data_IF_578462842187
#
_entry.id   IF_578462842187
#
_cell.length_a   1.000
_cell.length_b   1.000
_cell.length_c   1.000
_cell.angle_alpha   90.00
_cell.angle_beta   90.00
_cell.angle_gamma   90.00
#
_symmetry.space_group_name_H-M   'P 1'
#
loop_
_entity.id
_entity.type
_entity.pdbx_description
1 polymer ?
#
# COMPACT_ATOMS: atom_id res chain seq x y z
N UNK A 1 -5.40 24.06 21.37
CA UNK A 1 -4.25 23.57 20.79
C UNK A 1 -4.48 22.37 19.87
N UNK A 2 -4.34 23.27 18.72
CA UNK A 2 -3.94 22.45 17.38
C UNK A 2 -2.63 21.74 17.31
N UNK A 3 -1.71 20.89 17.50
CA UNK A 3 -0.62 20.86 17.35
C UNK A 3 -0.59 20.40 15.97
N UNK A 4 -0.47 21.09 15.11
CA UNK A 4 0.55 20.87 14.03
C UNK A 4 1.78 20.14 13.97
N UNK A 5 1.62 19.11 14.78
CA UNK A 5 2.75 18.14 14.20
C UNK A 5 2.69 17.99 12.64
N UNK A 6 3.98 18.67 12.17
CA UNK A 6 4.48 18.14 11.14
C UNK A 6 4.89 16.86 11.45
N UNK A 7 4.30 15.38 10.82
CA UNK A 7 4.60 14.01 11.45
C UNK A 7 5.79 13.99 10.35
N UNK A 8 7.09 14.27 10.84
CA UNK A 8 7.91 13.50 10.02
C UNK A 8 7.38 12.15 9.97
N UNK A 9 7.85 12.46 8.22
CA UNK A 9 7.01 11.14 7.77
C UNK A 9 7.87 9.97 7.66
N UNK A 10 9.05 10.16 8.70
CA UNK A 10 10.02 9.21 8.76
C UNK A 10 9.94 7.34 9.45
N UNK A 11 8.75 7.45 10.56
CA UNK A 11 8.53 6.04 11.05
C UNK A 11 6.94 5.90 10.93
N UNK A 12 6.39 5.66 10.08
CA UNK A 12 4.80 4.81 10.16
C UNK A 12 4.80 3.68 10.97
N UNK A 13 4.85 3.89 12.44
CA UNK A 13 4.96 2.57 12.86
C UNK A 13 3.78 0.94 12.18
N UNK A 14 4.72 -0.06 12.62
CA UNK A 14 4.16 -1.37 11.58
C UNK A 14 2.78 -1.54 12.03
N UNK A 15 2.50 -1.35 13.20
CA UNK A 15 0.83 -0.91 13.72
C UNK A 15 -0.34 -0.52 12.77
N UNK A 16 0.52 1.08 12.44
CA UNK A 16 -0.41 1.91 11.96
C UNK A 16 -0.27 1.41 10.12
N UNK A 17 0.78 0.43 9.67
CA UNK A 17 0.74 0.05 8.58
C UNK A 17 -0.15 -0.96 7.95
N UNK A 18 -0.23 -2.07 9.39
CA UNK A 18 -1.44 -3.28 9.43
C UNK A 18 -2.76 -2.41 9.19
N UNK A 19 -2.77 -1.81 10.50
CA UNK A 19 -4.39 -1.20 10.58
C UNK A 19 -4.78 -0.24 9.41
N UNK A 20 -4.31 0.00 8.20
CA UNK A 20 -4.31 1.16 6.87
C UNK A 20 -5.02 -0.33 6.16
N UNK A 21 -3.68 -0.97 6.01
CA UNK A 21 -4.05 -2.40 5.36
C UNK A 21 -5.04 -3.28 5.56
N UNK A 22 -5.30 -3.41 6.49
CA UNK A 22 -6.61 -4.38 6.81
C UNK A 22 -8.10 -3.27 7.17
N UNK A 23 -7.89 -1.75 7.13
CA UNK A 23 -9.24 -1.73 6.42
C UNK A 23 -9.11 -1.57 4.51
N UNK A 24 -8.51 -1.73 3.91
CA UNK A 24 -7.97 -1.37 2.69
C UNK A 24 -8.46 -2.55 2.09
N UNK A 25 -8.21 -3.99 2.48
CA UNK A 25 -8.47 -5.48 2.30
C UNK A 25 -9.86 -5.66 2.85
N UNK A 26 -10.00 -5.04 3.70
CA UNK A 26 -11.90 -5.14 4.39
C UNK A 26 -12.60 -4.61 3.13
N UNK A 27 -11.99 -3.57 1.83
CA UNK A 27 -13.20 -2.88 1.81
C UNK A 27 -13.54 -1.46 2.40
N UNK A 28 -13.38 -1.29 3.64
CA UNK A 28 -13.69 -0.23 4.12
C UNK A 28 -13.45 1.04 3.77
N UNK A 29 -12.04 1.29 3.11
CA UNK A 29 -11.40 2.77 2.54
C UNK A 29 -10.71 2.08 1.52
N UNK A 30 -10.64 2.90 0.28
CA UNK A 30 -9.83 2.55 -0.79
C UNK A 30 -8.31 2.86 -0.27
N UNK A 31 -7.44 3.13 -0.90
CA UNK A 31 -6.32 3.55 -0.95
C UNK A 31 -5.98 5.27 -1.32
N UNK A 32 -6.44 5.59 -2.44
CA UNK A 32 -7.21 6.76 -2.47
C UNK A 32 -7.81 7.64 -1.04
N UNK A 33 -8.46 7.08 -0.45
CA UNK A 33 -9.34 7.46 0.88
C UNK A 33 -8.11 7.35 2.08
N UNK A 34 -7.61 6.21 1.78
CA UNK A 34 -6.29 5.99 3.06
C UNK A 34 -5.93 7.47 3.50
N UNK A 35 -5.22 7.64 1.83
CA UNK A 35 -4.09 8.69 1.28
C UNK A 35 -4.28 9.97 2.20
N UNK A 36 -5.93 10.53 1.66
CA UNK A 36 -6.17 11.11 2.53
C UNK A 36 -6.97 11.91 3.46
N UNK A 37 -7.40 10.89 4.20
CA UNK A 37 -7.47 10.58 5.49
C UNK A 37 -6.39 10.45 7.01
N UNK A 38 -5.92 9.80 6.40
CA UNK A 38 -4.15 9.63 6.96
C UNK A 38 -3.41 10.67 6.53
N UNK A 39 -3.50 11.51 5.74
CA UNK A 39 -2.27 12.34 5.20
C UNK A 39 -1.23 12.12 4.32
N UNK A 40 -1.12 11.10 4.00
CA UNK A 40 -0.07 10.03 3.27
C UNK A 40 0.41 10.60 2.18
N UNK A 41 1.58 11.61 2.44
CA UNK A 41 2.53 12.24 1.33
C UNK A 41 2.45 11.54 -0.38
N UNK A 42 2.62 9.91 -0.19
CA UNK A 42 3.29 8.86 -1.47
C UNK A 42 2.03 8.59 -1.32
N UNK A 43 1.52 9.03 -2.78
CA UNK A 43 0.51 8.15 -3.84
C UNK A 43 0.43 6.42 -4.05
N UNK A 44 1.79 5.82 -3.41
CA UNK A 44 2.25 4.37 -3.59
C UNK A 44 2.41 4.05 -2.16
N UNK A 45 2.60 4.91 -1.30
CA UNK A 45 2.52 4.25 0.19
C UNK A 45 1.91 3.02 0.40
N UNK A 46 0.54 3.61 0.54
CA UNK A 46 -0.58 2.61 1.05
C UNK A 46 -0.66 1.22 -0.13
N UNK A 47 -0.22 1.46 -1.37
CA UNK A 47 0.23 0.29 -2.48
C UNK A 47 0.97 -0.66 -2.22
N UNK A 48 2.43 -0.32 -1.15
CA UNK A 48 3.43 -0.76 -0.61
C UNK A 48 3.12 -1.25 0.17
N UNK A 49 2.50 -0.90 1.04
CA UNK A 49 2.11 -1.52 2.17
C UNK A 49 1.16 -2.63 2.53
N UNK A 50 0.18 -2.30 1.15
CA UNK A 50 -0.54 -3.60 0.89
C UNK A 50 0.41 -4.85 0.28
N UNK A 51 1.21 -4.63 -0.78
CA UNK A 51 1.95 -5.20 -1.48
C UNK A 51 3.12 -6.44 -0.36
N UNK A 52 3.51 -5.29 0.73
CA UNK A 52 4.08 -6.06 1.91
C UNK A 52 3.74 -6.68 2.66
N UNK A 53 2.63 -6.46 3.30
CA UNK A 53 1.73 -6.73 4.32
C UNK A 53 0.43 -7.06 4.22
N UNK A 54 0.09 -6.89 2.91
CA UNK A 54 -1.03 -7.93 2.19
C UNK A 54 -1.04 -9.55 2.43
N UNK A 55 -2.27 -10.01 3.02
CA UNK A 55 -2.48 -11.47 2.48
C UNK A 55 -2.55 -12.36 1.36
N UNK A 56 -2.54 -11.10 0.53
CA UNK A 56 -2.59 -11.74 -1.81
C UNK A 56 -1.00 -11.54 -1.27
N UNK A 57 -0.62 -12.67 -1.76
CA UNK A 57 0.72 -13.00 -2.24
C UNK A 57 1.44 -12.17 -3.36
N UNK A 58 1.64 -10.87 -3.53
CA UNK A 58 2.11 -9.91 -4.50
C UNK A 58 3.29 -10.26 -4.48
N UNK A 59 4.43 -11.57 -4.08
CA UNK A 59 5.43 -11.97 -4.34
C UNK A 59 5.47 -13.05 -5.28
N UNK A 60 4.28 -13.52 -5.73
CA UNK A 60 4.44 -14.00 -7.25
C UNK A 60 4.08 -13.36 -8.31
N UNK A 61 5.11 -12.82 -9.06
CA UNK A 61 5.09 -12.40 -10.42
C UNK A 61 4.33 -13.72 -11.51
N UNK A 62 2.85 -13.59 -10.99
CA UNK A 62 2.22 -14.80 -11.85
C UNK A 62 2.27 -14.91 -13.47
N UNK A 63 3.40 -14.88 -13.68
CA UNK A 63 3.24 -15.35 -15.17
C UNK A 63 3.78 -13.71 -16.02
N UNK A 64 5.00 -13.11 -15.97
CA UNK A 64 5.71 -12.43 -17.06
C UNK A 64 5.01 -13.24 -18.29
N UNK A 65 3.97 -13.38 -19.06
CA UNK A 65 3.16 -14.03 -19.84
C UNK A 65 4.22 -14.51 -21.38
N UNK A 66 4.75 -15.57 -21.19
CA UNK A 66 5.70 -15.22 -22.30
C UNK A 66 5.23 -15.16 -23.93
N UNK A 67 6.03 -13.84 -23.91
CA UNK A 67 6.02 -13.14 -25.00
C UNK A 67 6.94 -14.11 -26.22
N UNK A 68 6.25 -14.62 -26.92
CA UNK A 68 5.90 -15.42 -28.29
C UNK A 68 7.27 -16.02 -28.73
N UNK A 69 6.53 -17.01 -29.09
CA UNK A 69 7.31 -18.51 -29.80
C UNK A 69 7.59 -17.15 -31.31
N UNK A 70 8.83 -17.69 -31.56
CA UNK A 70 9.39 -17.36 -33.18
C UNK A 70 10.28 -18.18 -33.46
N UNK A 71 10.12 -19.65 -34.28
CA UNK A 71 10.73 -20.32 -34.15
C UNK A 71 10.99 -20.31 -36.16
N UNK A 72 12.77 -19.72 -36.20
CA UNK A 72 12.86 -19.97 -37.60
C UNK A 72 12.90 -20.87 -38.23
#
# INVERSE_FOLDING_TARGET
MEQGFRRSQRDYSLAFKLSVVEQVEKGELTYKQAQTRYGIQGRSTVLVWCRKHGLQDWTHPRGRSQRRATMT
#
